data_IF_530506144546
#
_entry.id   IF_530506144546
#
_cell.length_a   1.000
_cell.length_b   1.000
_cell.length_c   1.000
_cell.angle_alpha   90.00
_cell.angle_beta   90.00
_cell.angle_gamma   90.00
#
_symmetry.space_group_name_H-M   'P 1'
#
loop_
_entity.id
_entity.type
_entity.pdbx_description
1 polymer ?
#
# COMPACT_ATOMS: atom_id res chain seq x y z
N UNK A 1 -57.13 22.75 -47.63
CA UNK A 1 -58.01 21.46 -48.17
C UNK A 1 -58.18 20.14 -46.72
N UNK A 2 -59.46 20.38 -46.77
CA UNK A 2 -60.43 19.20 -46.29
C UNK A 2 -61.15 20.30 -45.26
N UNK A 3 -62.06 21.30 -45.62
CA UNK A 3 -62.82 22.03 -45.06
C UNK A 3 -63.94 21.26 -46.04
N UNK A 4 -64.96 20.04 -45.79
CA UNK A 4 -65.84 19.36 -46.14
C UNK A 4 -66.37 18.26 -45.97
N UNK A 5 -67.37 18.39 -44.75
CA UNK A 5 -67.63 17.52 -44.41
C UNK A 5 -68.28 17.81 -42.31
N UNK A 6 -68.87 18.43 -42.88
CA UNK A 6 -70.30 19.11 -41.58
C UNK A 6 -71.34 18.66 -42.38
N UNK A 7 -71.89 17.89 -42.59
CA UNK A 7 -73.33 17.61 -42.85
C UNK A 7 -74.10 18.28 -42.02
N UNK A 8 -75.13 19.01 -42.88
CA UNK A 8 -76.19 19.99 -41.62
C UNK A 8 -77.05 19.23 -40.94
N UNK A 9 -76.85 18.88 -39.44
CA UNK A 9 -77.68 18.53 -38.99
C UNK A 9 -78.85 19.23 -38.91
N UNK A 10 -79.81 19.18 -39.76
CA UNK A 10 -81.23 19.97 -39.80
C UNK A 10 -81.50 19.84 -38.95
N UNK A 11 -81.59 21.15 -38.03
CA UNK A 11 -82.43 21.92 -37.38
C UNK A 11 -84.10 20.87 -37.64
N UNK A 12 -84.67 20.25 -37.89
CA UNK A 12 -85.58 19.52 -38.33
C UNK A 12 -85.98 18.09 -38.12
N UNK A 13 -84.92 17.35 -37.08
CA UNK A 13 -85.08 15.99 -36.89
C UNK A 13 -85.20 15.53 -35.15
N UNK A 14 -85.38 16.88 -34.40
CA UNK A 14 -85.90 17.55 -33.12
C UNK A 14 -87.73 17.05 -32.90
N UNK A 15 -87.91 15.94 -33.45
CA UNK A 15 -89.53 15.33 -33.31
C UNK A 15 -89.48 15.08 -31.63
N UNK A 16 -90.61 16.08 -31.76
CA UNK A 16 -90.73 15.74 -29.96
C UNK A 16 -91.24 14.37 -29.47
N UNK A 17 -90.73 13.96 -28.97
CA UNK A 17 -90.90 12.12 -28.83
C UNK A 17 -92.00 12.54 -27.80
N UNK A 18 -93.12 11.79 -27.77
CA UNK A 18 -94.30 11.95 -26.90
C UNK A 18 -94.37 11.98 -25.34
N UNK A 19 -94.73 12.95 -24.90
CA UNK A 19 -94.22 13.53 -23.18
C UNK A 19 -94.64 12.25 -22.31
N UNK A 20 -94.65 10.70 -22.81
CA UNK A 20 -94.89 9.55 -22.11
C UNK A 20 -94.07 8.85 -21.79
N UNK A 21 -92.68 9.00 -23.08
CA UNK A 21 -91.94 8.18 -23.24
C UNK A 21 -90.58 8.33 -21.79
N UNK A 22 -90.96 8.99 -20.88
CA UNK A 22 -90.23 9.66 -19.80
C UNK A 22 -90.98 9.13 -18.69
N UNK A 23 -92.40 8.95 -18.48
CA UNK A 23 -92.94 8.28 -17.46
C UNK A 23 -93.02 7.13 -18.21
N UNK A 24 -92.56 6.07 -18.80
CA UNK A 24 -92.73 5.07 -18.71
C UNK A 24 -91.27 4.14 -17.84
N UNK A 25 -90.42 4.98 -18.34
CA UNK A 25 -88.65 5.00 -17.44
C UNK A 25 -88.78 5.19 -16.33
N UNK A 26 -89.48 6.45 -15.74
CA UNK A 26 -89.17 6.96 -14.27
C UNK A 26 -90.00 5.84 -12.99
N UNK A 27 -90.73 4.99 -13.24
CA UNK A 27 -90.96 3.43 -12.08
C UNK A 27 -89.93 2.76 -12.47
N UNK A 28 -89.20 2.67 -13.87
CA UNK A 28 -87.85 1.51 -13.47
C UNK A 28 -86.96 2.63 -12.73
N UNK A 29 -86.84 3.80 -13.03
CA UNK A 29 -85.80 4.50 -12.06
C UNK A 29 -85.97 4.76 -10.69
N UNK A 30 -87.00 4.49 -10.41
CA UNK A 30 -87.88 4.92 -8.85
C UNK A 30 -87.58 3.32 -8.72
N UNK A 31 -87.55 1.74 -8.94
CA UNK A 31 -87.64 0.63 -8.47
C UNK A 31 -86.02 0.70 -8.47
N UNK A 32 -84.88 1.24 -9.42
CA UNK A 32 -83.46 0.89 -9.36
C UNK A 32 -83.20 2.31 -8.42
N UNK A 33 -83.63 3.28 -7.92
CA UNK A 33 -83.52 4.01 -6.38
C UNK A 33 -83.75 3.12 -5.69
N UNK A 34 -84.92 2.94 -5.71
CA UNK A 34 -85.38 1.88 -4.29
C UNK A 34 -84.57 0.89 -3.79
N UNK A 35 -83.91 0.20 -4.97
CA UNK A 35 -82.78 -0.89 -4.91
C UNK A 35 -81.75 -0.59 -4.44
N UNK A 36 -81.00 0.53 -5.10
CA UNK A 36 -80.10 1.00 -4.29
C UNK A 36 -79.94 1.55 -3.07
N UNK A 37 -80.98 2.15 -2.91
CA UNK A 37 -81.35 2.64 -1.16
C UNK A 37 -81.69 1.29 -0.67
N UNK A 38 -81.74 0.73 -0.69
CA UNK A 38 -81.65 -0.69 0.03
C UNK A 38 -80.80 -1.49 -0.09
N UNK A 39 -79.71 -1.09 -0.65
CA UNK A 39 -78.31 -1.68 -0.67
C UNK A 39 -77.49 -0.77 0.19
N UNK A 40 -77.88 0.22 0.17
CA UNK A 40 -76.73 1.23 0.65
C UNK A 40 -77.40 1.15 2.32
N UNK A 41 -76.49 0.88 3.29
CA UNK A 41 -76.95 0.78 5.26
C UNK A 41 -75.88 2.26 5.42
N UNK A 42 -76.87 3.14 5.21
CA UNK A 42 -75.41 4.43 5.66
C UNK A 42 -74.59 4.49 7.23
N UNK A 43 -74.46 3.89 7.92
CA UNK A 43 -73.83 3.53 9.07
C UNK A 43 -73.28 2.46 8.83
N UNK A 44 -73.17 1.40 8.37
CA UNK A 44 -71.72 0.44 8.05
C UNK A 44 -71.32 0.92 6.13
N UNK A 45 -71.91 1.37 5.93
CA UNK A 45 -71.00 1.84 4.73
C UNK A 45 -69.85 3.37 5.00
N UNK A 46 -70.43 4.19 5.58
CA UNK A 46 -69.54 5.14 6.63
C UNK A 46 -68.53 4.64 7.53
N UNK A 47 -68.61 3.44 8.23
CA UNK A 47 -67.71 2.92 8.94
C UNK A 47 -66.95 2.41 8.09
N UNK A 48 -67.14 1.61 6.58
CA UNK A 48 -66.62 0.85 5.42
C UNK A 48 -65.25 1.92 5.00
N UNK A 49 -65.90 3.25 4.54
CA UNK A 49 -65.57 4.05 4.67
C UNK A 49 -64.18 4.66 4.95
N UNK A 50 -64.65 4.51 6.27
CA UNK A 50 -63.60 5.77 7.14
C UNK A 50 -62.47 4.28 7.72
N UNK A 51 -62.86 3.37 7.43
CA UNK A 51 -61.79 1.86 7.54
C UNK A 51 -61.20 2.07 6.59
N UNK A 52 -61.49 2.09 4.95
CA UNK A 52 -60.98 2.13 4.36
C UNK A 52 -59.62 3.53 4.04
N UNK A 53 -60.52 4.73 4.71
CA UNK A 53 -59.44 5.73 4.73
C UNK A 53 -58.27 5.69 5.80
N UNK A 54 -58.47 4.84 7.01
CA UNK A 54 -57.38 4.87 7.57
C UNK A 54 -56.16 3.83 6.98
N UNK A 55 -56.50 2.94 6.80
CA UNK A 55 -56.04 1.74 5.64
C UNK A 55 -54.87 2.53 4.86
N UNK A 56 -55.70 3.40 3.71
CA UNK A 56 -55.41 4.29 2.82
C UNK A 56 -53.63 5.10 3.84
N UNK A 57 -54.08 5.81 4.86
CA UNK A 57 -53.09 6.67 5.27
C UNK A 57 -52.20 5.84 5.66
N UNK A 58 -52.32 5.06 6.55
CA UNK A 58 -51.31 3.48 6.73
C UNK A 58 -50.63 3.33 5.66
N UNK A 59 -51.26 2.58 4.65
CA UNK A 59 -50.19 2.69 3.56
C UNK A 59 -49.54 3.53 2.84
N UNK A 60 -49.88 4.54 3.06
CA UNK A 60 -49.12 5.95 2.40
C UNK A 60 -48.16 5.93 3.41
N UNK A 61 -48.40 6.62 4.85
CA UNK A 61 -47.08 6.46 5.70
C UNK A 61 -46.04 5.05 5.61
N UNK A 62 -46.09 4.09 5.87
CA UNK A 62 -45.52 3.20 4.66
C UNK A 62 -44.84 3.44 3.42
N UNK A 63 -45.42 3.49 2.83
CA UNK A 63 -44.66 3.74 1.65
C UNK A 63 -44.01 5.05 1.50
N UNK A 64 -44.36 6.22 2.62
CA UNK A 64 -43.54 7.06 2.22
C UNK A 64 -42.03 6.82 3.21
N UNK A 65 -42.12 6.23 4.52
CA UNK A 65 -41.16 5.45 5.03
C UNK A 65 -40.31 4.21 4.30
N UNK A 66 -40.81 3.44 3.23
CA UNK A 66 -39.80 2.85 2.47
C UNK A 66 -38.96 3.77 1.32
N UNK A 67 -39.87 4.74 0.60
CA UNK A 67 -39.07 5.84 0.40
C UNK A 67 -37.78 6.16 1.15
N UNK A 68 -38.19 6.99 1.85
CA UNK A 68 -37.19 7.90 2.66
C UNK A 68 -35.71 7.04 2.99
N UNK A 69 -36.44 5.30 3.56
CA UNK A 69 -35.29 4.38 3.63
C UNK A 69 -34.57 3.76 2.69
N UNK A 70 -35.26 3.65 1.48
CA UNK A 70 -34.44 3.81 0.35
C UNK A 70 -33.57 4.97 -0.48
N UNK A 71 -34.18 6.36 -0.08
CA UNK A 71 -33.41 7.21 -0.18
C UNK A 71 -32.22 7.09 0.89
N UNK A 72 -32.19 7.26 2.02
CA UNK A 72 -30.93 6.71 3.17
C UNK A 72 -29.82 6.16 2.26
N UNK A 73 -30.54 4.83 1.74
CA UNK A 73 -29.83 4.03 1.58
C UNK A 73 -28.88 3.87 0.32
N UNK A 74 -29.93 4.85 -0.81
CA UNK A 74 -28.61 5.07 -1.88
C UNK A 74 -27.75 6.50 -1.34
N UNK A 75 -28.28 7.04 -0.44
CA UNK A 75 -27.13 8.00 -0.32
C UNK A 75 -25.75 7.47 0.62
N UNK A 76 -26.00 6.50 1.38
CA UNK A 76 -24.98 5.58 1.69
C UNK A 76 -23.89 5.44 0.78
N UNK A 77 -24.69 4.30 -0.20
CA UNK A 77 -24.20 3.64 -0.99
C UNK A 77 -23.07 4.80 -2.08
N UNK A 78 -24.19 5.64 -2.77
CA UNK A 78 -23.41 6.29 -3.27
C UNK A 78 -21.77 7.22 -2.57
N UNK A 79 -22.35 7.56 -1.11
CA UNK A 79 -20.83 7.81 -0.67
C UNK A 79 -19.80 6.57 -0.53
N UNK A 80 -20.46 5.79 0.37
CA UNK A 80 -19.54 4.50 -0.18
C UNK A 80 -18.38 4.33 -1.93
N UNK A 81 -19.15 4.64 -2.55
CA UNK A 81 -18.69 4.53 -3.85
C UNK A 81 -18.07 5.63 -4.52
N UNK A 82 -18.59 7.03 -3.90
CA UNK A 82 -17.10 7.94 -4.24
C UNK A 82 -15.87 7.86 -3.34
N UNK A 83 -16.10 7.31 -2.32
CA UNK A 83 -14.70 6.73 -0.99
C UNK A 83 -14.21 5.61 -1.61
N UNK A 84 -14.59 4.49 -2.52
CA UNK A 84 -14.41 3.80 -3.22
C UNK A 84 -13.27 4.04 -4.56
N UNK A 85 -14.29 5.38 -5.27
CA UNK A 85 -13.70 5.53 -6.23
C UNK A 85 -12.13 6.84 -5.78
N UNK A 86 -12.27 7.36 -4.76
CA UNK A 86 -11.38 7.82 -4.14
C UNK A 86 -10.41 7.44 -3.83
N UNK A 87 -10.31 6.33 -3.26
CA UNK A 87 -9.14 5.09 -2.97
C UNK A 87 -8.57 4.19 -4.49
N UNK A 88 -9.43 4.24 -5.09
CA UNK A 88 -9.04 3.04 -5.96
C UNK A 88 -8.57 4.07 -7.52
N UNK A 89 -8.38 4.75 -7.29
CA UNK A 89 -7.70 6.01 -7.81
C UNK A 89 -6.30 6.61 -7.31
N UNK A 90 -5.27 6.37 -8.19
CA UNK A 90 -3.75 6.54 -7.57
C UNK A 90 -3.92 7.95 -6.75
N UNK A 91 -3.97 8.21 -5.75
CA UNK A 91 -3.55 9.48 -5.50
C UNK A 91 -2.54 10.40 -5.98
N UNK A 92 -2.47 11.60 -6.40
CA UNK A 92 -1.53 12.40 -7.23
C UNK A 92 -0.26 12.40 -6.61
N UNK A 93 -0.11 12.53 -5.73
CA UNK A 93 1.24 12.44 -4.98
C UNK A 93 2.16 10.98 -5.05
N UNK A 94 1.31 10.09 -5.32
CA UNK A 94 2.34 8.92 -5.61
C UNK A 94 2.91 8.84 -6.75
N UNK A 95 4.48 8.80 -7.15
CA UNK A 95 4.89 8.91 -8.34
C UNK A 95 4.09 7.41 -9.50
N UNK A 96 4.31 7.93 -11.05
CA UNK A 96 3.51 7.72 -11.79
C UNK A 96 4.45 5.88 -12.28
N UNK A 97 3.56 4.87 -12.36
CA UNK A 97 3.52 3.41 -12.47
C UNK A 97 5.21 3.33 -13.13
N UNK A 98 5.61 4.06 -14.20
CA UNK A 98 6.96 4.41 -15.31
C UNK A 98 8.19 4.95 -14.07
N UNK A 99 7.75 5.51 -13.02
CA UNK A 99 8.79 6.44 -12.36
C UNK A 99 9.01 5.59 -11.13
N UNK A 100 7.90 4.75 -10.60
CA UNK A 100 8.17 3.86 -9.38
C UNK A 100 8.71 2.64 -10.49
N UNK A 101 8.67 2.42 -11.14
CA UNK A 101 9.41 1.16 -11.78
C UNK A 101 11.02 1.31 -12.19
N UNK A 102 11.15 2.61 -12.44
CA UNK A 102 12.50 2.96 -12.91
C UNK A 102 13.16 3.28 -11.56
N UNK A 103 12.42 3.90 -10.43
CA UNK A 103 13.33 3.87 -8.68
C UNK A 103 13.51 1.81 -8.05
N UNK A 104 12.23 0.95 -9.13
CA UNK A 104 12.84 -0.02 -8.23
C UNK A 104 14.02 -0.51 -8.62
N UNK A 105 13.76 -0.29 -10.41
CA UNK A 105 14.80 -1.03 -10.74
C UNK A 105 15.90 -0.23 -10.74
N UNK A 106 15.94 0.82 -10.35
CA UNK A 106 17.90 2.14 -9.35
C UNK A 106 18.05 1.64 -8.10
N UNK A 107 16.80 0.68 -7.58
CA UNK A 107 17.22 0.24 -5.80
C UNK A 107 17.72 -1.52 -6.28
N UNK A 108 17.25 -1.97 -7.23
CA UNK A 108 18.03 -3.17 -7.27
C UNK A 108 19.16 -3.33 -8.12
N UNK A 109 19.24 -2.28 -8.50
CA UNK A 109 20.92 -2.29 -9.28
C UNK A 109 22.00 -1.34 -7.90
N UNK A 110 21.48 -0.65 -6.72
CA UNK A 110 22.45 -0.30 -6.19
C UNK A 110 22.14 -1.37 -5.00
N UNK A 111 21.25 -2.09 -4.64
CA UNK A 111 21.57 -3.28 -3.68
C UNK A 111 22.40 -4.56 -4.71
N UNK A 112 22.64 -4.66 -5.95
CA UNK A 112 23.46 -5.49 -6.51
C UNK A 112 24.97 -5.04 -6.18
N UNK A 113 25.19 -3.67 -6.39
CA UNK A 113 26.41 -2.78 -6.57
C UNK A 113 26.76 -2.71 -4.79
N UNK A 114 26.02 -2.55 -3.81
CA UNK A 114 26.27 -2.82 -2.63
C UNK A 114 26.80 -4.27 -2.14
N UNK A 115 25.92 -5.35 -2.51
CA UNK A 115 26.71 -6.67 -2.35
C UNK A 115 27.74 -6.95 -2.67
N UNK A 116 28.22 -6.84 -3.96
CA UNK A 116 29.87 -6.60 -4.39
C UNK A 116 30.01 -6.27 -3.32
N UNK A 117 30.23 -4.35 -3.11
CA UNK A 117 31.02 -3.82 -2.35
C UNK A 117 31.25 -4.40 -1.33
N UNK A 118 30.21 -5.06 -0.57
CA UNK A 118 30.65 -6.01 0.50
C UNK A 118 31.38 -7.14 0.48
N UNK A 119 31.16 -7.70 -0.20
CA UNK A 119 31.93 -9.18 -0.81
C UNK A 119 33.76 -8.43 -0.59
N UNK A 120 33.74 -7.50 -1.62
CA UNK A 120 35.28 -6.67 -1.95
C UNK A 120 36.45 -6.12 -0.23
N UNK A 121 35.01 -5.77 0.19
CA UNK A 121 35.66 -5.10 1.53
C UNK A 121 35.69 -6.35 2.46
N UNK A 122 35.04 -7.46 2.29
CA UNK A 122 35.31 -8.68 3.37
C UNK A 122 36.66 -9.59 2.70
N UNK A 123 36.84 -9.66 1.17
CA UNK A 123 37.89 -10.43 1.10
C UNK A 123 39.06 -9.61 1.62
N UNK A 124 38.94 -8.22 1.14
CA UNK A 124 40.30 -7.71 1.80
C UNK A 124 40.55 -7.50 3.10
N UNK A 125 39.12 -7.36 3.98
CA UNK A 125 39.66 -7.98 5.14
C UNK A 125 40.11 -9.06 6.01
N UNK A 126 39.81 -10.14 4.74
CA UNK A 126 40.29 -11.23 5.50
C UNK A 126 41.70 -11.43 5.21
N UNK A 127 41.82 -11.24 3.83
CA UNK A 127 43.55 -11.04 3.55
C UNK A 127 44.30 -10.46 4.56
N UNK A 128 43.98 -9.22 5.21
CA UNK A 128 45.13 -8.51 5.80
C UNK A 128 44.79 -9.06 7.67
N UNK A 129 43.51 -9.97 7.52
CA UNK A 129 43.16 -10.76 8.91
C UNK A 129 44.72 -11.86 8.84
N UNK A 130 44.58 -12.60 7.93
CA UNK A 130 45.09 -13.28 7.70
C UNK A 130 47.34 -13.07 7.54
N UNK A 131 47.55 -11.84 7.14
CA UNK A 131 48.40 -10.99 6.90
C UNK A 131 48.87 -10.85 8.58
N UNK A 132 48.00 -10.35 9.58
CA UNK A 132 47.80 -9.75 10.73
C UNK A 132 48.28 -11.24 11.48
N UNK A 133 47.88 -12.12 11.38
CA UNK A 133 48.30 -13.65 12.21
C UNK A 133 49.48 -13.91 11.53
N UNK A 134 49.86 -14.09 10.56
CA UNK A 134 51.27 -14.25 9.97
C UNK A 134 52.26 -13.42 10.26
N UNK A 135 52.19 -12.61 10.53
CA UNK A 135 52.77 -11.20 11.32
C UNK A 135 53.32 -11.57 12.90
N UNK A 136 51.98 -12.08 13.69
CA UNK A 136 52.03 -12.00 15.17
C UNK A 136 52.65 -13.49 15.22
N UNK A 137 52.60 -14.46 14.73
CA UNK A 137 53.47 -15.46 14.92
C UNK A 137 54.77 -15.49 14.46
N UNK A 138 55.14 -14.98 13.53
CA UNK A 138 56.64 -14.51 12.76
C UNK A 138 57.10 -13.89 14.46
N UNK A 139 57.04 -12.21 15.00
CA UNK A 139 57.26 -11.99 16.01
C UNK A 139 56.76 -13.02 16.93
N UNK A 140 56.34 -13.90 17.65
CA UNK A 140 56.52 -15.06 18.55
C UNK A 140 57.43 -15.89 18.44
N UNK A 141 57.92 -16.30 17.17
CA UNK A 141 59.24 -17.19 16.77
C UNK A 141 60.14 -16.05 17.14
N UNK A 142 60.10 -14.58 16.80
CA UNK A 142 61.41 -13.84 17.04
C UNK A 142 61.50 -13.88 18.44
N UNK A 143 60.37 -13.77 19.31
CA UNK A 143 60.38 -13.13 20.46
C UNK A 143 61.10 -15.06 21.13
N UNK A 144 60.90 -15.75 20.79
CA UNK A 144 61.25 -16.75 21.68
C UNK A 144 62.70 -17.52 21.16
N UNK A 145 63.07 -16.73 19.58
CA UNK A 145 64.06 -17.03 19.77
C UNK A 145 65.35 -15.77 20.16
N UNK A 146 66.51 -16.58 21.05
CA UNK A 146 67.41 -15.76 21.26
C UNK A 146 68.45 -16.23 20.65
N UNK A 147 68.83 -15.01 19.90
CA UNK A 147 70.04 -15.41 19.39
C UNK A 147 71.97 -14.98 19.74
N UNK A 148 71.44 -14.97 20.98
CA UNK A 148 72.85 -15.20 21.87
C UNK A 148 72.90 -16.46 22.33
N UNK A 149 72.09 -17.70 22.47
CA UNK A 149 71.59 -18.70 22.46
C UNK A 149 72.03 -19.76 21.46
N UNK A 150 71.51 -18.89 20.29
CA UNK A 150 71.74 -19.95 18.81
C UNK A 150 73.35 -19.78 18.32
N UNK A 151 74.16 -18.77 18.38
CA UNK A 151 75.50 -18.24 18.05
C UNK A 151 76.32 -18.87 19.22
N UNK A 152 76.71 -19.66 19.14
CA UNK A 152 78.16 -19.40 20.03
C UNK A 152 79.09 -18.76 19.47
N UNK A 153 78.96 -17.11 19.78
CA UNK A 153 80.26 -16.14 19.46
C UNK A 153 81.33 -15.66 20.25
N UNK A 154 82.27 -16.61 19.01
CA UNK A 154 83.30 -15.84 19.38
C UNK A 154 84.35 -15.17 19.98
N UNK A 155 84.04 -15.27 21.92
CA UNK A 155 84.43 -13.87 22.00
C UNK A 155 85.60 -13.46 21.47
N UNK A 156 86.50 -14.17 21.20
CA UNK A 156 88.15 -13.77 20.89
C UNK A 156 88.15 -12.55 19.79
N UNK A 157 87.24 -13.35 18.47
CA UNK A 157 87.47 -11.61 17.20
C UNK A 157 86.59 -10.91 17.57
N UNK A 158 85.59 -10.67 18.60
CA UNK A 158 84.79 -9.38 18.93
C UNK A 158 85.78 -8.90 20.02
N UNK A 159 86.50 -8.66 21.04
CA UNK A 159 86.99 -8.66 21.58
C UNK A 159 88.44 -8.42 20.86
N UNK A 160 89.21 -8.77 19.90
CA UNK A 160 90.28 -8.43 19.14
C UNK A 160 89.69 -7.14 18.46
N UNK A 161 88.60 -7.29 18.06
CA UNK A 161 87.78 -6.00 17.26
C UNK A 161 87.82 -4.70 18.14
N UNK A 162 87.83 -5.02 19.00
CA UNK A 162 87.17 -4.23 20.63
C UNK A 162 88.86 -3.38 20.96
N UNK A 163 89.68 -4.40 20.82
CA UNK A 163 90.40 -3.85 21.34
C UNK A 163 91.89 -2.82 20.09
N UNK A 164 91.61 -3.60 18.79
CA UNK A 164 91.37 -2.49 17.33
C UNK A 164 91.10 -0.93 17.49
N UNK A 165 89.70 -1.26 18.24
CA UNK A 165 89.48 0.21 18.15
C UNK A 165 89.61 1.15 19.12
N UNK A 166 89.95 0.60 20.05
CA UNK A 166 90.85 1.25 21.17
C UNK A 166 92.03 1.46 21.28
N UNK A 167 92.78 1.36 20.09
CA UNK A 167 94.37 1.42 19.45
C UNK A 167 94.77 0.64 20.36
N UNK A 168 95.02 -0.50 20.61
CA UNK A 168 95.33 -1.57 21.33
C UNK A 168 95.51 -2.67 19.86
N UNK A 169 96.90 -2.84 19.47
CA UNK A 169 97.38 -3.95 17.98
C UNK A 169 97.91 -5.12 19.06
N UNK A 170 97.30 -6.00 18.80
CA UNK A 170 98.51 -7.28 19.86
C UNK A 170 99.11 -7.78 18.30
N UNK A 171 100.84 -8.06 18.75
CA UNK A 171 101.36 -8.47 17.64
C UNK A 171 101.52 -10.49 18.26
N UNK A 172 101.24 -11.12 17.23
CA UNK A 172 101.15 -12.85 17.60
C UNK A 172 102.95 -12.83 17.29
N UNK A 173 103.67 -13.77 17.79
CA UNK A 173 104.76 -14.43 17.49
C UNK A 173 104.30 -15.42 16.78
N UNK A 174 105.51 -16.39 15.69
CA UNK A 174 105.35 -17.35 14.79
C UNK A 174 104.69 -18.11 15.31
N UNK A 175 104.39 -18.65 16.28
CA UNK A 175 103.79 -20.10 17.44
C UNK A 175 102.14 -19.50 17.69
N UNK A 176 101.87 -18.52 17.43
CA UNK A 176 100.36 -17.88 17.88
C UNK A 176 100.26 -16.93 18.99
N UNK A 177 101.51 -16.89 19.91
CA UNK A 177 101.28 -16.38 21.03
C UNK A 177 101.65 -14.89 20.94
N UNK A 178 100.72 -14.14 22.28
CA UNK A 178 100.73 -13.10 22.16
C UNK A 178 102.65 -12.53 22.85
N UNK A 179 103.16 -11.65 21.70
CA UNK A 179 104.45 -11.46 22.07
C UNK A 179 104.75 -9.78 22.62
N UNK A 180 104.02 -8.94 21.78
CA UNK A 180 104.03 -7.35 22.27
C UNK A 180 102.49 -7.06 21.52
N UNK A 181 102.35 -5.40 22.32
CA UNK A 181 100.73 -4.71 22.53
C UNK A 181 101.62 -3.30 21.76
N UNK A 182 100.94 -3.14 20.61
CA UNK A 182 101.05 -1.43 20.32
C UNK A 182 100.05 -0.76 21.41
N UNK A 183 99.99 0.39 21.94
CA UNK A 183 98.69 1.14 22.53
C UNK A 183 99.46 2.11 21.34
N UNK A 184 98.04 2.55 20.29
CA UNK A 184 98.44 4.14 19.51
C UNK A 184 97.63 4.78 20.96
N UNK A 185 98.28 6.26 20.74
CA UNK A 185 97.37 7.06 21.19
C UNK A 185 96.69 8.11 20.91
#
# INVERSE_FOLDING_TARGET
MGLDQLDALSLSDLSPGPPDSLLESLPEVIENISSIAELIVPEDDYRTIDAIHDQIDEEEAERREELEQAHADLKALARILDAARTSSTRPRNVSSAEKHAENLNHLDAARLSFAKALNDAESANSSKQAEASQLMEELRQLEESDPAAEHELDGKPLRLRIYRGLGIEPILDEAGHLDRVLVGQ
#
